data_IF_099187620157
#
_entry.id   IF_099187620157
#
_cell.length_a   1.000
_cell.length_b   1.000
_cell.length_c   1.000
_cell.angle_alpha   90.00
_cell.angle_beta   90.00
_cell.angle_gamma   90.00
#
_symmetry.space_group_name_H-M   'P 1'
#
loop_
_entity.id
_entity.type
_entity.pdbx_description
1 polymer ?
#
# COMPACT_ATOMS: atom_id res chain seq x y z
N UNK A 1 9.99 6.96 -19.26
CA UNK A 1 9.69 6.78 -18.39
C UNK A 1 7.97 7.07 -18.19
N UNK A 2 7.25 5.61 -17.26
CA UNK A 2 5.75 5.44 -17.01
C UNK A 2 5.40 6.83 -16.52
N UNK A 3 4.75 7.69 -16.45
CA UNK A 3 4.25 8.73 -15.55
C UNK A 3 3.48 8.26 -14.87
N UNK A 4 3.50 8.02 -13.32
CA UNK A 4 3.20 8.06 -12.44
C UNK A 4 1.59 8.31 -12.02
N UNK A 5 0.59 7.61 -12.88
CA UNK A 5 -0.26 7.57 -12.78
C UNK A 5 -1.52 7.24 -11.72
N UNK A 6 -0.60 7.19 -10.65
CA UNK A 6 -0.97 5.89 -9.16
C UNK A 6 -0.35 6.99 -7.83
N UNK A 7 -1.42 6.88 -6.93
CA UNK A 7 -0.92 7.43 -5.66
C UNK A 7 -1.37 6.40 -4.52
N UNK A 8 -0.93 5.81 -3.73
CA UNK A 8 -0.58 4.53 -2.66
C UNK A 8 -0.58 5.68 -1.49
N UNK A 9 -1.69 4.80 -0.89
CA UNK A 9 -1.74 5.15 1.09
C UNK A 9 -2.08 3.71 1.74
N UNK A 10 -1.08 3.10 2.52
CA UNK A 10 -0.90 2.30 3.54
C UNK A 10 -1.78 3.19 5.09
N UNK A 11 -2.82 2.62 5.71
CA UNK A 11 -3.00 2.64 6.87
C UNK A 11 -2.88 1.59 7.91
N UNK A 12 -2.07 1.89 8.96
CA UNK A 12 -2.45 1.08 10.18
C UNK A 12 -3.60 1.18 11.52
N UNK A 13 -4.38 0.19 11.47
CA UNK A 13 -5.17 0.06 12.62
C UNK A 13 -5.01 -0.47 13.45
N UNK A 14 -5.06 0.24 14.67
CA UNK A 14 -4.89 -0.70 16.11
C UNK A 14 -3.66 -1.65 16.01
N UNK A 15 -2.38 -1.60 15.27
CA UNK A 15 -1.31 -2.39 15.37
C UNK A 15 -2.00 -4.10 14.41
N UNK A 16 -2.99 -4.52 14.12
CA UNK A 16 -3.75 -5.82 13.32
C UNK A 16 -4.32 -5.20 11.94
N UNK A 17 -4.69 -4.48 12.00
CA UNK A 17 -4.87 -4.24 10.20
C UNK A 17 -4.14 -3.60 9.71
N UNK A 18 -4.44 -3.68 8.39
CA UNK A 18 -2.92 -2.99 7.68
C UNK A 18 -4.15 -2.58 6.32
N UNK A 19 -4.29 -1.37 5.78
CA UNK A 19 -5.13 -1.19 4.94
C UNK A 19 -4.06 -0.58 3.55
N UNK A 20 -3.94 -1.60 2.26
CA UNK A 20 -3.31 0.07 1.03
C UNK A 20 -4.57 0.25 0.41
N UNK A 21 -4.40 1.42 0.23
CA UNK A 21 -5.08 2.13 -1.10
C UNK A 21 -4.47 2.50 -2.27
N UNK A 22 -4.69 2.50 -3.33
CA UNK A 22 -4.66 3.20 -4.34
C UNK A 22 -5.13 3.59 -5.36
N UNK A 23 -4.91 4.89 -5.61
CA UNK A 23 -5.81 5.34 -6.62
C UNK A 23 -4.99 5.68 -7.97
N UNK A 24 -6.06 6.03 -8.94
CA UNK A 24 -5.61 6.93 -10.38
C UNK A 24 -5.38 8.16 -9.80
N UNK A 25 -4.40 8.99 -10.51
CA UNK A 25 -3.49 10.77 -10.69
C UNK A 25 -4.56 11.01 -11.34
N UNK A 26 -5.17 10.63 -12.58
CA UNK A 26 -5.88 11.19 -13.60
C UNK A 26 -7.18 10.99 -13.65
N UNK A 27 -8.12 11.72 -13.22
CA UNK A 27 -9.52 11.86 -12.81
C UNK A 27 -10.36 11.55 -14.23
N UNK A 28 -9.90 9.77 -14.54
CA UNK A 28 -10.95 9.15 -15.54
C UNK A 28 -12.47 9.21 -14.55
N UNK A 29 -13.40 9.89 -15.28
CA UNK A 29 -14.80 10.12 -14.52
C UNK A 29 -15.01 8.34 -14.52
N UNK A 30 -14.96 7.62 -15.12
CA UNK A 30 -14.91 6.11 -14.99
C UNK A 30 -14.85 4.69 -14.41
N UNK A 31 -13.52 5.07 -13.78
CA UNK A 31 -12.90 4.13 -13.07
C UNK A 31 -13.13 4.82 -11.53
N UNK A 32 -14.15 5.22 -10.91
CA UNK A 32 -14.20 5.47 -9.86
C UNK A 32 -15.18 3.94 -9.21
N UNK A 33 -14.63 2.97 -9.82
CA UNK A 33 -14.47 1.60 -8.88
C UNK A 33 -14.19 2.13 -7.81
N UNK A 34 -14.06 2.35 -6.45
CA UNK A 34 -13.62 2.16 -5.16
C UNK A 34 -13.08 0.61 -5.36
N UNK A 35 -11.58 0.67 -5.70
CA UNK A 35 -11.02 -0.59 -5.08
C UNK A 35 -11.27 -0.72 -3.69
N UNK A 36 -11.54 -1.34 -3.10
CA UNK A 36 -11.89 -1.91 -2.14
C UNK A 36 -10.50 -1.93 -1.45
N UNK A 37 -9.45 -0.95 -0.04
CA UNK A 37 -8.77 -1.40 0.50
C UNK A 37 -8.23 -3.13 0.55
N UNK A 38 -6.43 -3.03 -0.08
CA UNK A 38 -6.41 -4.10 0.07
C UNK A 38 -6.15 -4.41 1.43
N UNK A 39 -6.58 -5.26 2.33
CA UNK A 39 -6.47 -5.49 3.84
C UNK A 39 -5.71 -6.63 4.46
N UNK A 40 -5.04 -6.43 4.91
CA UNK A 40 -3.93 -7.10 5.67
C UNK A 40 -4.32 -7.54 6.81
N UNK A 41 -4.17 -8.78 7.58
CA UNK A 41 -3.32 -8.75 9.07
C UNK A 41 -2.04 -8.48 9.39
N UNK A 42 -1.79 -7.37 10.28
CA UNK A 42 -0.52 -7.16 10.68
C UNK A 42 0.56 -8.23 11.14
N UNK A 43 -0.44 -9.32 11.49
CA UNK A 43 0.67 -10.90 12.37
C UNK A 43 1.08 -10.88 10.56
N UNK A 44 0.53 -10.82 9.93
CA UNK A 44 0.88 -10.98 8.21
C UNK A 44 1.94 -9.98 7.35
N UNK A 45 2.46 -9.12 8.62
CA UNK A 45 3.47 -8.30 7.42
C UNK A 45 4.39 -8.47 7.18
N UNK A 46 5.21 -9.79 7.04
CA UNK A 46 6.30 -10.44 6.80
C UNK A 46 6.05 -10.89 4.98
N UNK A 47 4.75 -10.73 5.33
CA UNK A 47 4.63 -11.74 3.61
C UNK A 47 3.37 -10.88 3.05
N UNK A 48 3.79 -9.60 3.51
CA UNK A 48 2.67 -8.25 2.70
C UNK A 48 3.06 -8.01 1.25
N UNK A 49 4.35 -8.02 1.48
CA UNK A 49 5.22 -7.83 -0.04
C UNK A 49 5.04 -8.84 -1.01
N UNK A 50 4.90 -10.20 -0.41
CA UNK A 50 4.69 -11.30 -1.17
C UNK A 50 2.85 -11.66 -1.95
N UNK A 51 2.52 -10.63 -1.07
CA UNK A 51 0.60 -10.61 -1.56
C UNK A 51 0.20 -9.34 -2.09
N UNK A 52 0.85 -8.20 -2.06
CA UNK A 52 0.97 -7.31 -2.87
C UNK A 52 1.19 -7.76 -4.45
N UNK A 53 2.49 -8.20 -4.77
CA UNK A 53 2.99 -8.51 -5.71
C UNK A 53 2.18 -9.68 -6.44
N UNK A 54 1.27 -10.54 -5.59
CA UNK A 54 0.16 -11.14 -6.35
C UNK A 54 -0.79 -10.43 -7.15
N UNK A 55 -1.24 -9.33 -6.36
CA UNK A 55 -2.41 -8.22 -6.79
C UNK A 55 -1.83 -7.69 -8.07
N UNK A 56 -3.29 -7.73 -9.10
CA UNK A 56 -2.64 -6.98 -9.72
C UNK A 56 -2.45 -5.57 -10.33
N UNK A 57 -3.13 -4.81 -8.90
CA UNK A 57 -2.10 -3.68 -8.89
C UNK A 57 -1.32 -3.17 -9.07
N UNK A 58 0.06 -4.10 -8.46
CA UNK A 58 1.16 -3.71 -8.93
C UNK A 58 1.56 -3.93 -9.93
N UNK A 59 1.17 -4.61 -10.94
CA UNK A 59 1.71 -4.40 -12.48
C UNK A 59 1.40 -3.25 -13.19
N UNK A 60 -0.33 -2.41 -12.60
CA UNK A 60 0.13 -1.16 -12.55
C UNK A 60 1.21 0.10 -11.90
N UNK A 61 1.90 -0.24 -11.58
CA UNK A 61 3.04 0.38 -10.67
C UNK A 61 4.01 0.79 -11.90
N UNK A 62 4.91 2.03 -10.94
CA UNK A 62 6.24 2.20 -11.73
C UNK A 62 7.22 1.46 -10.46
N UNK A 63 8.71 1.38 -11.10
CA UNK A 63 9.45 0.58 -10.20
C UNK A 63 10.02 1.84 -8.76
N UNK A 64 9.50 3.32 -9.42
CA UNK A 64 9.48 3.87 -8.12
C UNK A 64 8.61 3.57 -6.72
N UNK A 65 6.99 3.53 -7.51
CA UNK A 65 6.11 3.32 -6.74
C UNK A 65 6.61 2.17 -5.82
N UNK A 66 7.18 1.32 -6.43
CA UNK A 66 7.02 -0.58 -5.76
C UNK A 66 8.16 -0.21 -4.81
N UNK A 67 9.25 0.60 -4.89
CA UNK A 67 10.41 0.94 -3.80
C UNK A 67 9.91 1.68 -2.67
N UNK A 68 9.00 2.85 -3.17
CA UNK A 68 8.16 3.29 -2.00
C UNK A 68 7.54 2.62 -1.29
N UNK A 69 6.67 1.68 -1.73
CA UNK A 69 6.23 0.88 -0.73
C UNK A 69 6.70 0.10 -0.12
N UNK A 70 7.50 -0.40 -0.82
CA UNK A 70 8.26 -1.36 0.34
C UNK A 70 9.38 -0.47 1.54
N UNK A 71 9.38 0.57 0.90
CA UNK A 71 9.87 1.53 2.28
C UNK A 71 8.82 1.58 3.08
N UNK A 72 7.90 2.37 2.85
CA UNK A 72 6.51 2.23 3.78
C UNK A 72 5.87 0.72 4.47
N UNK A 73 6.52 -0.46 3.88
CA UNK A 73 6.38 -1.64 4.46
C UNK A 73 7.36 -2.03 5.83
N UNK A 74 8.44 -1.31 5.37
CA UNK A 74 9.39 -1.80 6.76
C UNK A 74 8.95 -0.99 7.50
N UNK A 75 8.73 0.80 7.55
CA UNK A 75 8.18 1.65 8.51
C UNK A 75 7.11 0.58 9.41
N UNK A 76 6.05 0.27 8.85
CA UNK A 76 4.71 -0.40 9.28
C UNK A 76 5.38 -1.44 10.17
N UNK A 77 5.98 -2.20 9.43
CA UNK A 77 6.76 -3.27 10.60
C UNK A 77 7.33 -3.00 11.78
N UNK A 78 8.33 -1.68 11.51
CA UNK A 78 8.81 -1.06 12.67
C UNK A 78 7.64 -0.45 14.08
N UNK A 79 6.90 0.44 12.94
CA UNK A 79 5.63 0.61 14.16
C UNK A 79 4.85 -0.30 15.09
N UNK A 80 4.48 -1.51 14.35
CA UNK A 80 3.95 -2.42 14.88
C UNK A 80 4.85 -3.47 16.00
N UNK A 81 6.44 -3.48 15.78
CA UNK A 81 7.31 -4.12 16.50
C UNK A 81 7.77 -3.35 18.21
N UNK A 82 7.37 -2.14 17.60
CA UNK A 82 8.04 -0.99 18.45
C UNK A 82 6.43 -1.00 19.39
N UNK A 83 5.27 -1.13 18.82
CA UNK A 83 4.14 -0.62 19.04
C UNK A 83 3.67 0.92 19.26
N UNK A 84 3.92 1.31 18.23
CA UNK A 84 4.13 3.11 17.62
C UNK A 84 2.97 2.93 16.86
N UNK A 85 2.43 4.30 16.67
CA UNK A 85 1.51 4.57 15.68
C UNK A 85 2.22 4.94 14.28
N UNK A 86 1.89 4.58 13.42
CA UNK A 86 2.13 4.37 12.07
C UNK A 86 1.75 5.65 11.50
N UNK A 87 2.71 6.71 10.49
CA UNK A 87 2.30 7.77 9.60
C UNK A 87 2.98 8.02 8.29
N UNK A 88 2.54 7.60 7.40
CA UNK A 88 3.07 8.05 5.86
C UNK A 88 3.20 9.05 5.51
N UNK A 89 4.36 9.44 4.99
CA UNK A 89 4.74 10.46 4.37
C UNK A 89 4.82 10.86 2.68
#
# INVERSE_FOLDING_TARGET
MKEDNHYCHFKLFNNDRIELHVWPHKKTKLLLHYVSPICFSASSVDLLFDLITKHHIFYCLSLEHIFYLLSELQTIKLCIVLNQQYIQN
#
